data_IF_925576623357
#
_entry.id   IF_925576623357
#
_cell.length_a   1.000
_cell.length_b   1.000
_cell.length_c   1.000
_cell.angle_alpha   90.00
_cell.angle_beta   90.00
_cell.angle_gamma   90.00
#
_symmetry.space_group_name_H-M   'P 1'
#
loop_
_entity.id
_entity.type
_entity.pdbx_description
1 polymer ?
#
# COMPACT_ATOMS: atom_id res chain seq x y z
N UNK A 1 42.69 -9.89 -11.95
CA UNK A 1 43.71 -11.59 -12.18
C UNK A 1 43.15 -12.21 -11.63
N UNK A 2 41.69 -13.46 -12.45
CA UNK A 2 41.28 -14.14 -12.07
C UNK A 2 41.42 -15.48 -11.80
N UNK A 3 42.11 -16.05 -11.03
CA UNK A 3 42.61 -17.64 -10.78
C UNK A 3 41.19 -18.35 -11.02
N UNK A 4 41.28 -19.55 -11.51
CA UNK A 4 40.39 -20.78 -11.71
C UNK A 4 40.60 -22.02 -11.73
N UNK A 5 40.44 -22.43 -10.40
CA UNK A 5 40.49 -23.61 -9.85
C UNK A 5 39.09 -24.54 -10.43
N UNK A 6 39.36 -25.85 -10.26
CA UNK A 6 37.97 -26.95 -10.28
C UNK A 6 38.44 -28.01 -8.83
N UNK A 7 37.35 -27.59 -7.66
CA UNK A 7 37.78 -28.88 -6.89
C UNK A 7 36.30 -29.81 -7.16
N UNK A 8 36.57 -30.32 -5.82
CA UNK A 8 34.88 -31.21 -5.66
C UNK A 8 34.02 -30.72 -5.68
N UNK A 9 33.94 -29.43 -5.02
CA UNK A 9 32.69 -28.64 -4.86
C UNK A 9 32.87 -27.89 -6.12
N UNK A 10 33.17 -28.16 -7.31
CA UNK A 10 32.74 -27.19 -8.83
C UNK A 10 33.76 -26.09 -8.59
N UNK A 11 33.63 -25.51 -9.72
CA UNK A 11 34.63 -24.15 -10.03
C UNK A 11 34.59 -23.13 -8.89
N UNK A 12 36.31 -22.95 -8.36
CA UNK A 12 36.38 -21.62 -7.36
C UNK A 12 36.61 -20.57 -7.92
N UNK A 13 35.99 -19.77 -7.29
CA UNK A 13 36.80 -18.17 -7.70
C UNK A 13 36.73 -17.51 -6.50
N UNK A 14 37.63 -16.54 -6.39
CA UNK A 14 38.03 -15.57 -5.30
C UNK A 14 37.74 -14.26 -5.85
N UNK A 15 37.08 -13.81 -5.11
CA UNK A 15 37.29 -11.68 -4.86
C UNK A 15 38.35 -10.86 -4.57
N UNK A 16 38.74 -9.78 -5.36
CA UNK A 16 40.32 -8.94 -5.20
C UNK A 16 40.32 -9.02 -3.57
N UNK A 17 38.95 -9.12 -2.73
CA UNK A 17 39.16 -9.08 -1.89
C UNK A 17 39.89 -10.64 -0.64
N UNK A 18 39.41 -11.81 -1.28
CA UNK A 18 39.96 -12.93 -1.14
C UNK A 18 38.84 -13.68 -0.56
N UNK A 19 37.70 -13.08 -0.70
CA UNK A 19 36.03 -14.42 -0.26
C UNK A 19 35.98 -15.12 -1.66
N UNK A 20 35.31 -16.27 -0.91
CA UNK A 20 35.04 -17.26 -2.14
C UNK A 20 33.50 -16.98 -2.55
N UNK A 21 33.87 -16.58 -4.27
CA UNK A 21 32.61 -16.40 -4.63
C UNK A 21 31.65 -17.89 -5.22
N UNK A 22 30.09 -17.92 -4.96
CA UNK A 22 29.98 -19.59 -4.84
C UNK A 22 28.20 -18.90 -5.51
N UNK A 23 27.33 -19.78 -5.93
CA UNK A 23 26.24 -19.96 -5.64
C UNK A 23 25.60 -20.30 -3.99
N UNK A 24 24.35 -18.84 -4.02
CA UNK A 24 23.85 -18.68 -2.68
C UNK A 24 22.00 -19.65 -2.70
N UNK A 25 22.11 -20.44 -1.58
CA UNK A 25 20.75 -21.34 -1.98
C UNK A 25 19.71 -20.42 -0.84
N UNK A 26 18.83 -20.18 -1.27
CA UNK A 26 17.43 -19.71 -0.45
C UNK A 26 16.63 -20.61 -0.45
N UNK A 27 15.86 -20.65 0.57
CA UNK A 27 14.94 -21.43 1.07
C UNK A 27 13.69 -20.65 1.80
N UNK A 28 12.50 -21.04 1.82
CA UNK A 28 11.49 -20.49 2.77
C UNK A 28 10.52 -22.01 3.18
N UNK A 29 10.32 -21.60 4.57
CA UNK A 29 9.05 -22.47 5.68
C UNK A 29 8.04 -22.55 4.95
N UNK A 30 7.19 -23.22 3.89
CA UNK A 30 5.69 -23.33 3.63
C UNK A 30 5.65 -24.61 4.35
N UNK A 31 4.07 -24.64 5.25
CA UNK A 31 3.18 -25.61 5.46
C UNK A 31 4.49 -27.18 6.08
N UNK A 32 5.16 -26.28 6.74
CA UNK A 32 6.37 -27.11 7.98
C UNK A 32 7.29 -27.77 7.15
N UNK A 33 7.97 -27.55 5.86
CA UNK A 33 8.62 -27.68 5.12
C UNK A 33 9.65 -26.98 4.20
N UNK A 34 10.92 -27.27 4.25
CA UNK A 34 11.58 -26.25 3.99
C UNK A 34 11.60 -26.41 2.42
N UNK A 35 11.24 -25.55 1.32
CA UNK A 35 11.27 -25.15 -0.27
C UNK A 35 12.17 -24.45 -0.38
N UNK A 36 13.52 -25.06 -1.52
CA UNK A 36 14.35 -24.07 -1.88
C UNK A 36 13.82 -23.26 -3.10
N UNK A 37 13.55 -22.04 -3.07
CA UNK A 37 13.23 -21.05 -3.51
C UNK A 37 14.31 -20.76 -4.88
N UNK A 38 14.73 -20.69 -4.57
CA UNK A 38 16.15 -20.40 -5.78
C UNK A 38 17.65 -20.14 -5.45
N UNK A 39 18.87 -19.78 -6.47
CA UNK A 39 19.84 -19.89 -6.26
C UNK A 39 20.15 -18.28 -6.44
N UNK A 40 20.99 -17.83 -5.99
CA UNK A 40 21.74 -16.06 -6.16
C UNK A 40 23.41 -16.28 -6.35
N UNK A 41 23.84 -15.86 -7.39
CA UNK A 41 25.16 -15.62 -8.24
C UNK A 41 25.61 -14.26 -8.03
N UNK A 42 26.58 -14.24 -6.31
CA UNK A 42 26.69 -12.97 -6.37
C UNK A 42 27.83 -11.91 -7.05
N UNK A 43 28.56 -12.74 -8.03
CA UNK A 43 29.71 -11.72 -9.32
C UNK A 43 28.91 -11.55 -10.62
N UNK A 44 27.87 -12.02 -10.97
CA UNK A 44 26.81 -12.06 -12.27
C UNK A 44 25.70 -11.48 -11.68
N UNK A 45 25.45 -11.16 -10.33
CA UNK A 45 24.11 -10.63 -9.73
C UNK A 45 22.86 -11.73 -10.57
N UNK A 46 23.00 -12.55 -10.72
CA UNK A 46 21.94 -13.26 -11.46
C UNK A 46 21.10 -14.43 -10.53
N UNK A 47 19.95 -14.25 -10.35
CA UNK A 47 19.16 -15.32 -9.73
C UNK A 47 18.04 -16.10 -10.45
N UNK A 48 18.23 -17.60 -10.10
CA UNK A 48 17.55 -18.48 -10.58
C UNK A 48 16.25 -18.88 -9.55
N UNK A 49 15.39 -18.62 -10.14
CA UNK A 49 13.96 -18.88 -9.36
C UNK A 49 13.75 -20.31 -9.40
N UNK A 50 13.64 -21.37 -8.75
CA UNK A 50 12.81 -22.55 -9.06
C UNK A 50 11.51 -22.81 -7.85
N UNK A 51 11.05 -22.33 -7.19
CA UNK A 51 10.23 -22.61 -6.73
C UNK A 51 9.78 -20.93 -6.26
N UNK A 52 8.37 -20.96 -6.17
CA UNK A 52 7.20 -19.76 -5.86
C UNK A 52 7.41 -19.48 -4.07
N UNK A 53 7.89 -18.22 -4.16
CA UNK A 53 7.92 -17.65 -2.40
C UNK A 53 6.61 -17.25 -2.03
N UNK A 54 5.75 -17.97 -1.03
CA UNK A 54 4.47 -17.75 -0.51
C UNK A 54 4.76 -16.70 -0.11
N UNK A 55 3.30 -15.72 0.07
CA UNK A 55 3.35 -14.80 1.93
C UNK A 55 1.67 -14.98 2.04
N UNK A 56 1.43 -14.98 3.14
CA UNK A 56 0.15 -14.80 3.33
C UNK A 56 -0.76 -13.14 2.78
N UNK A 57 -1.65 -13.81 2.00
CA UNK A 57 -2.16 -12.77 1.63
C UNK A 57 -1.59 -12.80 -0.18
N UNK A 58 -0.55 -13.18 -0.66
CA UNK A 58 -0.41 -13.52 -2.12
C UNK A 58 0.50 -12.10 -2.52
N UNK A 59 1.04 -11.83 -1.72
CA UNK A 59 1.55 -10.38 -1.88
C UNK A 59 3.08 -9.96 -0.60
N UNK A 60 3.84 -9.62 -0.77
CA UNK A 60 5.00 -9.21 -0.56
C UNK A 60 4.47 -8.45 0.73
N UNK A 61 4.91 -8.52 2.27
CA UNK A 61 4.62 -7.90 3.23
C UNK A 61 4.91 -6.47 3.34
N UNK A 62 4.27 -5.56 2.86
CA UNK A 62 5.10 -4.16 2.86
C UNK A 62 5.74 -3.91 4.48
N UNK A 63 7.11 -3.05 4.37
CA UNK A 63 7.80 -2.72 5.85
C UNK A 63 7.29 -1.24 6.70
N UNK A 64 6.31 -0.61 5.93
CA UNK A 64 6.10 0.36 6.23
C UNK A 64 4.34 0.31 6.09
N UNK A 65 4.02 1.07 7.09
CA UNK A 65 2.19 1.59 6.59
C UNK A 65 2.26 2.50 5.46
N UNK A 66 1.34 2.14 4.97
CA UNK A 66 0.74 3.37 3.96
C UNK A 66 -0.58 4.13 4.46
N UNK A 67 0.21 5.42 4.86
CA UNK A 67 -0.24 6.18 5.25
C UNK A 67 -1.53 7.13 4.04
N UNK A 68 -2.83 6.84 4.75
CA UNK A 68 -4.06 7.14 3.47
C UNK A 68 -4.62 8.21 4.16
N UNK A 69 -4.47 9.67 3.98
CA UNK A 69 -5.08 10.94 4.40
C UNK A 69 -6.29 10.61 3.71
N UNK A 70 -7.77 10.76 4.40
CA UNK A 70 -9.11 10.76 4.07
C UNK A 70 -9.63 11.51 4.71
N UNK A 71 -10.17 12.25 3.64
CA UNK A 71 -11.08 13.37 4.16
C UNK A 71 -12.02 12.75 5.04
N UNK A 72 -12.82 13.86 5.93
CA UNK A 72 -13.90 13.34 6.37
C UNK A 72 -14.87 14.74 6.48
N UNK A 73 -15.87 13.99 5.71
CA UNK A 73 -17.01 15.01 5.05
C UNK A 73 -18.28 14.10 5.83
N UNK A 74 -19.39 15.50 6.42
CA UNK A 74 -20.45 14.71 7.10
C UNK A 74 -21.50 14.38 6.24
N UNK A 75 -22.37 13.14 6.77
CA UNK A 75 -23.60 12.77 6.20
C UNK A 75 -24.05 13.34 5.24
N UNK A 76 -24.46 13.16 4.00
CA UNK A 76 -24.88 13.83 2.84
C UNK A 76 -26.68 13.75 2.93
N UNK A 77 -27.08 12.89 3.78
CA UNK A 77 -28.34 13.29 4.12
C UNK A 77 -28.97 13.75 5.02
N UNK A 78 -27.73 13.88 6.52
CA UNK A 78 -27.93 15.22 7.40
C UNK A 78 -27.75 16.40 6.88
N UNK A 79 -26.70 16.68 5.98
CA UNK A 79 -26.74 17.91 5.34
C UNK A 79 -27.50 18.32 4.69
N UNK A 80 -28.26 17.69 3.67
CA UNK A 80 -29.49 17.44 3.17
C UNK A 80 -31.08 17.88 4.28
N UNK A 81 -31.03 17.31 4.92
CA UNK A 81 -31.84 18.12 5.79
C UNK A 81 -32.37 19.02 6.18
N UNK A 82 -30.69 19.26 6.98
CA UNK A 82 -30.30 20.91 7.34
C UNK A 82 -30.57 22.01 6.56
N UNK A 83 -30.02 21.63 5.17
CA UNK A 83 -30.73 22.56 4.41
C UNK A 83 -31.93 23.16 4.05
N UNK A 84 -32.80 21.71 3.62
CA UNK A 84 -34.11 21.79 3.42
C UNK A 84 -34.65 22.73 4.91
N UNK A 85 -34.54 22.39 6.50
CA UNK A 85 -34.89 23.44 6.79
C UNK A 85 -34.27 24.80 7.14
N UNK A 86 -33.30 25.16 6.70
CA UNK A 86 -32.94 26.53 6.87
C UNK A 86 -33.55 27.41 5.46
N UNK A 87 -34.04 26.77 4.47
CA UNK A 87 -35.07 27.01 3.60
C UNK A 87 -36.26 27.37 3.62
N UNK A 88 -36.93 26.23 4.65
CA UNK A 88 -37.79 26.41 4.90
C UNK A 88 -38.63 28.21 6.17
N UNK A 89 -37.34 27.71 6.83
CA UNK A 89 -36.69 29.23 7.67
C UNK A 89 -36.57 30.28 6.83
N UNK A 90 -35.80 30.46 5.86
CA UNK A 90 -35.71 31.67 4.98
C UNK A 90 -36.97 32.17 4.12
N UNK A 91 -37.94 31.08 3.96
CA UNK A 91 -39.21 31.35 2.76
C UNK A 91 -40.47 31.93 4.14
N UNK A 92 -40.44 31.20 5.60
CA UNK A 92 -41.62 31.77 6.08
C UNK A 92 -41.09 33.06 7.01
N UNK A 93 -39.89 33.49 6.87
CA UNK A 93 -39.20 34.92 7.65
C UNK A 93 -39.58 35.74 6.13
N UNK A 94 -39.16 35.57 4.98
CA UNK A 94 -39.93 36.50 3.54
C UNK A 94 -41.31 36.54 3.96
N UNK A 95 -42.32 35.46 3.94
CA UNK A 95 -42.94 35.82 4.37
C UNK A 95 -43.90 36.89 5.30
N UNK A 96 -43.09 36.53 6.22
CA UNK A 96 -43.63 37.26 7.38
C UNK A 96 -43.31 39.14 7.19
N UNK A 97 -42.02 39.54 6.50
CA UNK A 97 -41.52 40.89 6.00
C UNK A 97 -42.74 40.87 5.09
N UNK A 98 -43.44 40.36 3.98
CA UNK A 98 -43.73 40.77 2.97
C UNK A 98 -45.31 41.08 3.51
N UNK A 99 -46.12 40.31 4.59
CA UNK A 99 -47.09 39.99 4.95
C UNK A 99 -46.80 41.56 6.18
N UNK A 100 -45.79 42.25 7.18
CA UNK A 100 -45.80 42.64 7.79
C UNK A 100 -45.82 44.19 6.72
N UNK A 101 -45.26 44.58 5.62
CA UNK A 101 -45.27 45.19 4.49
C UNK A 101 -46.13 45.52 3.94
N UNK A 102 -47.42 44.70 3.61
CA UNK A 102 -48.65 45.03 3.25
C UNK A 102 -49.91 45.43 4.26
N UNK A 103 -49.38 45.33 5.57
CA UNK A 103 -50.47 45.48 6.40
C UNK A 103 -50.30 46.56 7.42
N UNK A 104 -48.73 47.36 6.44
CA UNK A 104 -48.32 48.62 7.52
C UNK A 104 -49.09 49.64 7.40
N UNK A 105 -50.01 49.63 6.57
CA UNK A 105 -50.63 51.22 6.66
C UNK A 105 -52.50 50.99 7.23
N UNK A 106 -52.31 49.68 8.04
CA UNK A 106 -53.88 49.45 8.45
C UNK A 106 -53.31 50.08 9.86
N UNK A 107 -52.52 50.71 10.45
CA UNK A 107 -52.53 51.56 11.88
C UNK A 107 -53.19 52.92 11.75
#
# INVERSE_FOLDING_TARGET
>A
MKYKCVFFQGQVKFSAEGERIMWTQIEQLQNGEYKTIGYYHADTKEFRAEHEVIFDGGKIPQDDFKHVTTWKTVSTMLYAAMACLALLGALTAMSLILLNYKFSDRR
#
